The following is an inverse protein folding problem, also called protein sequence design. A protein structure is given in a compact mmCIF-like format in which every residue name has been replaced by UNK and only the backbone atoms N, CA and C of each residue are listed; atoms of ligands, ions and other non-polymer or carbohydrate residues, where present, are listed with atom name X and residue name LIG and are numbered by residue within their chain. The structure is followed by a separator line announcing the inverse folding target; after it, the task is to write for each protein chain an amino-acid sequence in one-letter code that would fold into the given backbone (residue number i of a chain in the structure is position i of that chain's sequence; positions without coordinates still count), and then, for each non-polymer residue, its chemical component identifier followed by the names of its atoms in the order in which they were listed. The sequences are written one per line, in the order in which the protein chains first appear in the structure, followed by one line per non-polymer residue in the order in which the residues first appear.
data_IF_257039768552
#
_entry.id   IF_257039768552
#
_cell.length_a   1.000
_cell.length_b   1.000
_cell.length_c   1.000
_cell.angle_alpha   90.00
_cell.angle_beta   90.00
_cell.angle_gamma   90.00
#
_symmetry.space_group_name_H-M   'P 1'
#
loop_
_entity.id
_entity.type
_entity.pdbx_description
1 polymer ?
#
# COMPACT_ATOMS: atom_id res chain seq x y z
N UNK A 1 -60.64 70.69 21.35
CA UNK A 1 -60.43 69.38 21.42
C UNK A 1 -59.57 68.38 20.37
N UNK A 2 -59.74 68.73 19.18
CA UNK A 2 -59.37 68.29 17.95
C UNK A 2 -58.16 68.46 17.55
N UNK A 3 -56.95 69.66 17.86
CA UNK A 3 -56.23 70.31 17.46
C UNK A 3 -54.83 69.95 18.40
N UNK A 4 -55.00 69.26 19.18
CA UNK A 4 -53.94 68.77 20.08
C UNK A 4 -53.44 67.11 19.69
N UNK A 5 -54.67 66.49 19.04
CA UNK A 5 -54.19 65.11 18.72
C UNK A 5 -53.76 65.11 17.52
N UNK A 6 -54.28 66.16 16.54
CA UNK A 6 -53.33 66.14 15.13
C UNK A 6 -52.12 66.66 14.59
N UNK A 7 -51.74 68.01 16.13
CA UNK A 7 -49.90 67.93 16.00
C UNK A 7 -49.52 66.49 16.43
N UNK A 8 -49.50 65.68 17.70
CA UNK A 8 -48.79 64.23 17.89
C UNK A 8 -49.38 63.20 16.89
N UNK A 9 -50.15 63.17 16.46
CA UNK A 9 -49.85 62.35 15.19
C UNK A 9 -49.46 63.27 14.01
N UNK A 10 -49.13 63.95 13.64
CA UNK A 10 -48.30 64.73 12.81
C UNK A 10 -46.63 64.71 13.47
N UNK A 11 -46.37 64.52 14.58
CA UNK A 11 -45.24 64.58 15.36
C UNK A 11 -44.46 63.07 15.14
N UNK A 12 -45.59 62.16 15.35
CA UNK A 12 -45.55 60.60 15.08
C UNK A 12 -45.06 59.98 14.11
N UNK A 13 -45.51 60.05 12.97
CA UNK A 13 -45.29 60.14 11.82
C UNK A 13 -44.53 60.82 10.73
N UNK A 14 -44.15 62.17 11.40
CA UNK A 14 -42.66 62.70 10.89
C UNK A 14 -41.45 61.89 11.65
N UNK A 15 -41.73 61.58 12.81
CA UNK A 15 -40.42 60.75 13.49
C UNK A 15 -39.94 59.14 12.55
N UNK A 16 -41.25 58.88 11.73
CA UNK A 16 -40.91 57.15 11.17
C UNK A 16 -41.06 57.67 9.71
N UNK A 17 -40.24 58.98 9.17
CA UNK A 17 -40.32 59.04 7.81
C UNK A 17 -38.72 59.83 7.68
N UNK A 18 -37.58 59.04 8.28
CA UNK A 18 -36.15 59.82 7.59
C UNK A 18 -35.18 58.52 8.14
N UNK A 19 -35.14 57.16 8.34
CA UNK A 19 -34.26 56.55 8.21
C UNK A 19 -33.69 56.59 6.89
N UNK A 20 -32.92 57.45 6.18
CA UNK A 20 -32.30 56.98 5.21
C UNK A 20 -31.76 55.55 5.28
N UNK A 21 -31.89 54.67 4.09
CA UNK A 21 -31.10 53.58 4.43
C UNK A 21 -29.52 54.00 4.41
N UNK A 22 -29.42 54.03 5.81
CA UNK A 22 -28.15 53.90 5.72
C UNK A 22 -27.59 52.96 4.61
N UNK A 23 -26.61 53.39 4.10
CA UNK A 23 -25.96 52.04 3.04
C UNK A 23 -25.43 51.45 3.47
N UNK A 24 -25.77 49.75 4.33
CA UNK A 24 -24.81 48.79 4.74
C UNK A 24 -24.09 48.84 4.06
N UNK A 25 -22.96 49.62 4.73
CA UNK A 25 -21.45 48.88 4.21
C UNK A 25 -21.66 47.59 3.92
N UNK A 26 -21.88 47.42 2.97
CA UNK A 26 -20.94 45.89 2.43
C UNK A 26 -19.65 45.56 3.54
N UNK A 27 -19.57 44.13 4.67
CA UNK A 27 -18.16 44.47 5.17
C UNK A 27 -17.58 43.96 3.95
N UNK A 28 -16.27 44.86 3.42
CA UNK A 28 -15.28 44.34 2.46
C UNK A 28 -15.42 43.17 2.31
N UNK A 29 -15.47 42.33 1.27
CA UNK A 29 -15.12 40.53 1.32
C UNK A 29 -14.23 40.10 1.87
N UNK A 30 -13.92 39.93 3.32
CA UNK A 30 -12.90 39.39 4.05
C UNK A 30 -12.28 38.54 3.08
N UNK A 31 -11.07 38.47 2.55
CA UNK A 31 -10.66 38.24 1.31
C UNK A 31 -9.82 36.81 1.90
N UNK A 32 -10.77 35.80 2.36
CA UNK A 32 -10.29 34.69 3.29
C UNK A 32 -9.30 33.89 1.95
N UNK A 33 -8.19 33.91 2.81
CA UNK A 33 -7.07 32.83 2.04
C UNK A 33 -8.27 31.47 1.59
N UNK A 34 -7.77 31.49 0.56
CA UNK A 34 -8.64 30.64 -0.49
C UNK A 34 -7.77 29.43 0.10
N UNK A 35 -9.08 28.32 0.45
CA UNK A 35 -8.63 26.90 0.67
C UNK A 35 -7.53 26.07 -0.02
N UNK A 36 -7.57 26.31 -1.46
CA UNK A 36 -6.43 25.91 -1.83
C UNK A 36 -4.67 26.46 -1.66
N UNK A 37 -5.18 28.03 -1.46
CA UNK A 37 -3.90 28.72 -0.80
C UNK A 37 -3.56 28.16 0.79
N UNK A 38 -3.94 27.78 1.40
CA UNK A 38 -3.86 27.38 2.78
C UNK A 38 -3.90 26.00 2.31
N UNK A 39 -4.31 25.06 1.64
CA UNK A 39 -3.77 23.53 1.35
C UNK A 39 -2.59 23.81 0.88
N UNK A 40 -1.79 24.89 0.28
CA UNK A 40 -0.65 24.99 -1.00
C UNK A 40 0.72 25.29 0.36
N UNK A 41 -0.37 26.32 1.63
CA UNK A 41 1.13 26.59 2.40
C UNK A 41 0.99 25.14 3.78
N UNK A 42 0.19 24.47 3.74
CA UNK A 42 0.46 23.37 4.33
C UNK A 42 1.04 22.10 3.67
N UNK A 43 1.41 21.92 2.14
CA UNK A 43 2.27 21.12 1.42
C UNK A 43 3.77 21.10 2.00
N UNK A 44 4.07 22.00 2.53
CA UNK A 44 5.61 22.04 3.17
C UNK A 44 5.21 21.28 4.85
N UNK A 45 4.29 21.58 5.06
CA UNK A 45 3.90 21.39 6.93
C UNK A 45 3.40 19.84 7.37
N UNK A 46 3.71 19.29 6.66
CA UNK A 46 4.23 17.90 6.59
C UNK A 46 5.12 17.15 6.55
N UNK A 47 5.50 16.59 7.93
CA UNK A 47 6.76 16.00 8.15
C UNK A 47 6.89 14.81 7.33
N UNK A 48 8.09 15.33 6.29
CA UNK A 48 8.50 14.39 4.88
C UNK A 48 9.02 13.06 5.83
N UNK A 49 8.87 12.73 6.65
CA UNK A 49 8.74 11.32 7.58
C UNK A 49 7.68 11.21 8.19
N UNK A 50 6.64 10.07 7.82
CA UNK A 50 5.55 9.86 8.11
C UNK A 50 6.64 8.91 9.55
N UNK A 51 5.88 8.87 11.12
CA UNK A 51 7.05 7.92 11.53
C UNK A 51 7.30 7.24 11.77
N UNK A 52 8.33 6.49 11.65
CA UNK A 52 9.00 5.20 11.59
C UNK A 52 8.01 4.57 11.74
N UNK A 53 7.60 3.73 10.79
CA UNK A 53 6.49 2.89 10.74
C UNK A 53 6.89 1.58 11.56
N UNK A 54 6.70 1.24 12.97
CA UNK A 54 7.10 0.39 13.59
C UNK A 54 6.89 -0.94 13.57
N UNK A 55 8.36 -1.25 12.74
CA UNK A 55 8.57 -2.81 12.47
C UNK A 55 7.98 -3.79 13.26
N UNK A 56 6.84 -4.19 13.11
CA UNK A 56 6.57 -5.21 13.42
C UNK A 56 6.19 -6.81 12.91
N UNK A 57 6.12 -7.75 13.75
CA UNK A 57 6.16 -9.00 12.92
C UNK A 57 4.65 -9.57 12.71
N UNK A 58 4.68 -9.75 11.31
CA UNK A 58 4.10 -10.09 10.36
C UNK A 58 2.28 -10.57 10.73
N UNK A 59 1.86 -9.63 11.31
CA UNK A 59 0.55 -10.09 11.50
C UNK A 59 -0.89 -10.83 10.48
N UNK A 60 -1.74 -11.41 10.45
CA UNK A 60 -2.40 -12.00 9.84
C UNK A 60 -3.45 -11.20 9.21
N UNK A 61 -4.45 -10.62 8.05
CA UNK A 61 -5.47 -10.11 7.74
C UNK A 61 -6.49 -10.25 8.69
N UNK A 62 -7.45 -9.55 9.10
CA UNK A 62 -8.78 -10.04 9.77
C UNK A 62 -9.55 -11.22 8.86
N UNK A 63 -9.34 -12.77 9.16
CA UNK A 63 -10.29 -14.01 8.59
C UNK A 63 -9.40 -14.47 8.13
N UNK A 64 -8.16 -14.42 7.80
CA UNK A 64 -7.25 -15.06 7.15
C UNK A 64 -6.62 -16.55 8.20
N UNK A 65 -6.79 -16.65 9.31
CA UNK A 65 -6.97 -17.44 10.41
C UNK A 65 -8.15 -18.09 10.48
N UNK A 66 -8.56 -19.32 11.01
CA UNK A 66 -9.74 -19.71 11.61
C UNK A 66 -10.13 -19.10 12.86
N UNK A 67 -11.60 -18.79 13.24
CA UNK A 67 -11.71 -18.52 14.62
C UNK A 67 -11.39 -19.53 15.78
N UNK A 68 -10.62 -18.70 16.88
CA UNK A 68 -10.18 -19.12 18.09
C UNK A 68 -8.25 -19.84 17.82
N UNK A 69 -7.91 -19.21 16.71
CA UNK A 69 -6.45 -19.86 16.69
C UNK A 69 -5.58 -18.35 17.03
N UNK A 70 -5.26 -18.45 17.70
CA UNK A 70 -3.91 -17.27 18.52
C UNK A 70 -2.99 -17.66 18.45
N UNK A 71 -1.66 -16.66 18.10
CA UNK A 71 -0.32 -16.55 17.44
C UNK A 71 0.93 -17.36 18.70
N UNK A 72 -0.14 -18.17 19.63
CA UNK A 72 0.48 -18.55 20.60
C UNK A 72 1.56 -19.82 20.56
N UNK A 73 1.91 -20.30 19.73
CA UNK A 73 2.81 -21.77 19.32
C UNK A 73 3.78 -21.09 18.97
N UNK A 74 4.61 -20.11 19.51
CA UNK A 74 5.88 -20.23 19.55
C UNK A 74 6.99 -21.04 20.09
N UNK A 75 7.45 -22.29 20.47
CA UNK A 75 8.51 -22.98 21.01
C UNK A 75 9.46 -21.84 21.93
N UNK A 76 9.37 -22.17 23.38
CA UNK A 76 9.93 -20.79 24.08
C UNK A 76 11.51 -20.69 23.64
N UNK A 77 11.83 -19.81 22.62
CA UNK A 77 13.04 -19.15 22.91
C UNK A 77 13.17 -17.88 22.83
N UNK A 78 12.91 -17.85 24.20
CA UNK A 78 12.88 -16.61 24.72
C UNK A 78 13.65 -15.48 24.76
N UNK A 79 14.62 -16.08 24.29
CA UNK A 79 16.08 -14.95 23.92
C UNK A 79 15.71 -14.61 21.87
N UNK A 80 15.17 -15.49 21.37
CA UNK A 80 15.12 -14.65 19.84
C UNK A 80 13.80 -14.74 19.46
N UNK A 81 13.16 -14.63 20.51
CA UNK A 81 11.67 -13.34 20.43
C UNK A 81 12.18 -12.25 20.87
N UNK A 82 12.98 -12.24 21.91
CA UNK A 82 13.59 -10.94 22.56
C UNK A 82 14.33 -10.26 21.67
N UNK A 83 15.52 -10.84 20.60
CA UNK A 83 15.90 -10.41 19.71
C UNK A 83 15.00 -9.62 18.82
N UNK A 84 14.57 -10.47 18.03
CA UNK A 84 13.25 -10.14 16.77
C UNK A 84 12.52 -8.51 17.42
N UNK A 85 12.10 -8.79 18.64
CA UNK A 85 11.89 -7.46 19.26
C UNK A 85 12.10 -6.18 19.09
N UNK A 86 13.98 -6.44 19.45
CA UNK A 86 14.50 -5.64 19.76
C UNK A 86 15.18 -5.24 18.24
N UNK A 87 14.93 -5.83 17.16
CA UNK A 87 15.68 -6.07 15.81
C UNK A 87 14.66 -4.76 15.15
N UNK A 88 13.54 -4.58 15.74
CA UNK A 88 13.05 -3.22 15.50
C UNK A 88 13.51 -2.04 15.86
N UNK A 89 14.66 -1.79 16.66
CA UNK A 89 15.22 -0.92 17.03
C UNK A 89 16.30 -1.11 16.51
N UNK A 90 17.35 -1.89 15.63
CA UNK A 90 18.69 -1.82 15.08
C UNK A 90 18.52 -1.99 13.94
N UNK A 91 19.03 -0.68 13.42
CA UNK A 91 18.68 -0.17 11.76
C UNK A 91 17.27 -0.19 10.69
N UNK A 92 16.31 -0.35 11.68
CA UNK A 92 14.99 -0.09 10.73
C UNK A 92 14.75 -1.59 9.90
N UNK A 93 15.20 -2.06 10.40
CA UNK A 93 15.08 -3.85 9.14
C UNK A 93 13.97 -4.25 10.09
N UNK A 94 13.04 -4.39 9.43
CA UNK A 94 11.96 -5.46 9.92
C UNK A 94 10.95 -5.61 8.47
N UNK A 95 10.09 -6.55 9.30
CA UNK A 95 8.43 -6.47 7.79
C UNK A 95 7.86 -5.54 7.89
N UNK A 96 7.69 -4.87 6.59
CA UNK A 96 6.57 -3.83 6.31
C UNK A 96 5.13 -3.69 6.56
N UNK A 97 4.61 -5.32 6.73
CA UNK A 97 3.67 -5.57 6.30
C UNK A 97 2.88 -5.62 4.80
N UNK A 98 1.84 -6.46 4.75
CA UNK A 98 1.38 -6.63 3.62
C UNK A 98 0.47 -5.64 2.82
N UNK A 99 -0.28 -4.88 4.38
CA UNK A 99 -0.80 -3.70 3.13
C UNK A 99 0.22 -2.36 2.59
N UNK A 100 0.63 -2.22 3.85
CA UNK A 100 2.01 -1.56 3.51
C UNK A 100 2.61 -1.82 1.79
N UNK A 101 3.33 -2.65 2.04
CA UNK A 101 3.67 -3.38 0.66
C UNK A 101 2.49 -3.15 -0.29
N UNK A 102 1.32 -3.31 -0.19
CA UNK A 102 0.75 -3.20 -1.31
C UNK A 102 0.37 -2.05 -1.56
N UNK A 103 0.44 -0.46 -1.20
CA UNK A 103 0.55 0.30 -0.49
C UNK A 103 1.54 1.25 -2.20
N UNK A 104 2.73 0.90 -1.44
CA UNK A 104 4.04 0.88 -2.04
C UNK A 104 4.20 0.46 -3.45
N UNK A 105 3.20 -0.60 -4.23
CA UNK A 105 3.20 -1.52 -5.19
C UNK A 105 2.40 -0.59 -5.95
N UNK A 106 1.73 0.39 -5.73
CA UNK A 106 0.91 1.33 -6.61
C UNK A 106 1.77 2.07 -7.42
N UNK A 107 2.95 2.57 -6.50
CA UNK A 107 3.75 3.39 -7.46
C UNK A 107 4.55 3.14 -8.29
N UNK A 108 4.92 4.06 -9.26
CA UNK A 108 5.22 3.53 -10.37
C UNK A 108 6.95 3.33 -10.58
N UNK A 109 7.68 3.77 -9.83
CA UNK A 109 8.86 3.63 -9.63
C UNK A 109 9.41 2.43 -9.36
N UNK A 110 8.05 1.44 -8.05
CA UNK A 110 8.22 0.54 -7.87
C UNK A 110 7.58 -0.89 -8.16
N UNK A 111 6.82 -0.34 -9.14
CA UNK A 111 5.76 -1.57 -10.00
C UNK A 111 7.02 -1.68 -11.39
N UNK A 112 7.50 -0.50 -12.00
CA UNK A 112 8.31 -0.64 -13.15
C UNK A 112 9.45 -1.93 -12.70
N UNK A 113 10.44 -1.70 -11.60
CA UNK A 113 11.59 -2.58 -11.01
C UNK A 113 10.91 -3.89 -10.73
N UNK A 114 9.87 -4.51 -10.19
CA UNK A 114 9.11 -5.49 -10.21
C UNK A 114 8.47 -5.84 -11.64
N UNK A 115 7.87 -5.13 -12.86
CA UNK A 115 7.13 -5.49 -13.94
C UNK A 115 8.41 -6.00 -15.02
N UNK A 116 9.68 -5.22 -15.41
CA UNK A 116 11.16 -5.57 -15.37
C UNK A 116 11.62 -6.98 -15.28
N UNK A 117 11.49 -7.44 -14.23
CA UNK A 117 12.33 -7.81 -13.28
C UNK A 117 11.88 -9.62 -13.91
N UNK A 118 10.02 -9.51 -13.66
CA UNK A 118 9.46 -10.53 -14.02
C UNK A 118 9.21 -10.69 -15.61
N UNK A 119 9.45 -9.70 -16.41
CA UNK A 119 9.31 -9.63 -17.54
C UNK A 119 10.90 -10.53 -18.39
N UNK A 120 11.94 -10.50 -17.78
CA UNK A 120 13.09 -10.84 -17.85
C UNK A 120 12.95 -12.22 -17.54
N UNK A 121 12.52 -12.56 -16.37
CA UNK A 121 12.81 -13.68 -16.11
C UNK A 121 11.40 -14.67 -16.74
N UNK A 122 10.87 -14.01 -17.46
CA UNK A 122 9.83 -14.96 -18.21
C UNK A 122 10.01 -14.97 -20.40
N UNK A 123 10.91 -13.81 -20.01
CA UNK A 123 11.11 -13.34 -21.52
C UNK A 123 11.33 -14.76 -22.43
N UNK A 124 12.51 -15.83 -21.88
CA UNK A 124 13.19 -17.26 -22.53
C UNK A 124 12.46 -17.88 -21.76
N UNK A 125 11.18 -18.50 -22.53
CA UNK A 125 10.93 -19.63 -22.16
C UNK A 125 11.56 -20.98 -21.81
N UNK A 126 11.12 -21.96 -20.98
CA UNK A 126 11.08 -23.54 -20.86
C UNK A 126 11.38 -23.62 -22.10
N UNK A 127 12.37 -25.23 -22.20
CA UNK A 127 12.57 -26.53 -22.86
C UNK A 127 12.16 -27.81 -22.36
N UNK A 128 11.59 -28.22 -23.06
CA UNK A 128 10.80 -29.88 -22.34
C UNK A 128 11.75 -30.77 -22.90
N UNK A 129 12.79 -31.39 -22.56
CA UNK A 129 13.11 -32.29 -23.00
C UNK A 129 12.65 -33.25 -22.41
N UNK A 130 12.63 -34.83 -23.56
CA UNK A 130 12.30 -36.18 -23.24
C UNK A 130 11.42 -36.67 -24.91
N UNK A 131 10.50 -37.28 -24.68
CA UNK A 131 9.78 -38.33 -25.77
C UNK A 131 8.71 -36.82 -26.69
N UNK A 132 8.72 -36.88 -27.81
CA UNK A 132 8.57 -35.53 -28.44
C UNK A 132 6.63 -35.19 -28.68
N UNK A 133 6.39 -36.53 -28.22
CA UNK A 133 4.83 -36.54 -28.25
C UNK A 133 4.11 -36.02 -27.12
N UNK A 134 4.30 -36.31 -25.74
CA UNK A 134 4.25 -36.44 -24.53
C UNK A 134 4.66 -34.98 -23.89
N UNK A 135 6.01 -34.07 -24.74
CA UNK A 135 6.21 -32.64 -24.67
C UNK A 135 5.40 -31.76 -26.05
N UNK A 136 5.00 -32.23 -26.51
CA UNK A 136 3.71 -31.58 -27.44
C UNK A 136 2.86 -31.37 -26.52
N UNK A 137 2.20 -32.50 -25.75
CA UNK A 137 1.10 -32.79 -25.36
C UNK A 137 1.54 -31.89 -23.99
N UNK A 138 2.19 -31.44 -23.13
CA UNK A 138 3.06 -30.84 -22.15
C UNK A 138 2.63 -29.31 -22.56
N UNK A 139 3.24 -29.16 -23.80
CA UNK A 139 3.14 -27.86 -24.01
C UNK A 139 1.96 -26.89 -24.46
N UNK A 140 1.03 -27.75 -24.96
CA UNK A 140 -0.32 -27.51 -25.23
C UNK A 140 -1.22 -27.35 -23.86
N UNK A 141 -0.99 -28.43 -22.90
CA UNK A 141 -1.16 -28.06 -21.90
C UNK A 141 -1.00 -26.30 -20.92
N UNK A 142 -0.24 -26.58 -21.22
CA UNK A 142 1.31 -25.07 -20.74
C UNK A 142 0.53 -23.88 -21.07
N UNK A 143 0.43 -23.92 -22.08
CA UNK A 143 -0.16 -22.87 -23.10
C UNK A 143 -1.71 -22.64 -22.64
N UNK A 144 -2.44 -24.02 -22.43
CA UNK A 144 -4.39 -23.42 -22.16
C UNK A 144 -4.27 -23.14 -21.36
N UNK A 145 -3.26 -23.55 -19.79
CA UNK A 145 -3.42 -22.66 -18.76
C UNK A 145 -2.36 -21.67 -18.38
N UNK A 146 -2.53 -20.97 -19.43
CA UNK A 146 -1.73 -19.64 -19.61
C UNK A 146 -0.12 -19.40 -18.25
N UNK A 147 0.46 -21.09 -18.40
CA UNK A 147 1.86 -21.15 -17.30
C UNK A 147 2.58 -19.59 -17.64
N UNK A 148 3.10 -19.67 -18.67
CA UNK A 148 4.02 -18.28 -18.85
C UNK A 148 3.47 -17.31 -18.19
N UNK A 149 2.28 -16.73 -18.54
CA UNK A 149 1.41 -15.37 -17.92
C UNK A 149 1.56 -15.44 -16.14
N UNK A 150 1.30 -16.90 -15.80
CA UNK A 150 0.90 -16.73 -14.90
C UNK A 150 2.06 -16.61 -13.60
N UNK A 151 3.33 -17.63 -14.26
CA UNK A 151 4.58 -17.19 -13.76
C UNK A 151 5.19 -15.95 -13.71
N UNK A 152 4.68 -15.21 -14.66
CA UNK A 152 5.29 -13.42 -14.52
C UNK A 152 4.42 -13.27 -13.73
N UNK A 153 3.11 -13.21 -13.53
CA UNK A 153 2.34 -12.86 -12.18
C UNK A 153 2.91 -13.28 -10.76
N UNK A 154 3.39 -14.51 -10.44
CA UNK A 154 3.64 -15.00 -9.62
C UNK A 154 4.58 -14.32 -9.71
N UNK A 155 6.21 -13.94 -10.33
CA UNK A 155 6.94 -13.59 -9.92
C UNK A 155 6.80 -11.95 -9.58
N UNK A 156 6.32 -11.51 -10.05
CA UNK A 156 6.06 -9.69 -10.17
C UNK A 156 5.18 -9.69 -8.58
N UNK A 157 4.15 -10.42 -8.22
CA UNK A 157 3.69 -10.62 -6.82
C UNK A 157 4.51 -10.69 -6.16
N UNK A 158 5.62 -11.75 -6.07
CA UNK A 158 6.81 -12.30 -5.60
C UNK A 158 7.74 -10.74 -4.89
N UNK A 159 8.28 -10.28 -5.96
CA UNK A 159 8.96 -8.82 -5.94
C UNK A 159 8.30 -7.98 -4.96
N UNK A 160 6.54 -7.89 -5.42
CA UNK A 160 5.90 -6.48 -4.25
C UNK A 160 6.08 -7.19 -2.65
N UNK A 161 5.75 -8.48 -2.51
CA UNK A 161 5.05 -9.00 -0.88
C UNK A 161 6.26 -10.18 -0.78
N UNK A 162 7.69 -10.35 -1.07
CA UNK A 162 8.45 -11.10 -0.84
C UNK A 162 8.17 -12.80 -1.12
N UNK A 163 6.72 -12.83 -0.93
CA UNK A 163 6.62 -14.76 -1.46
C UNK A 163 5.07 -14.00 -2.39
N UNK A 164 4.98 -15.32 -3.45
CA UNK A 164 3.49 -15.58 -4.00
C UNK A 164 3.16 -17.05 -3.97
N UNK A 165 1.87 -17.83 -4.02
CA UNK A 165 1.36 -18.80 -3.94
C UNK A 165 0.78 -19.16 -5.14
N UNK A 166 1.43 -20.46 -6.16
CA UNK A 166 0.16 -20.91 -7.33
C UNK A 166 -0.44 -21.70 -6.74
N UNK A 167 -1.59 -21.61 -6.81
CA UNK A 167 -2.88 -23.05 -6.40
C UNK A 167 -2.75 -23.62 -7.80
N UNK A 168 -3.01 -25.00 -7.81
CA UNK A 168 -3.34 -26.01 -8.25
C UNK A 168 -4.55 -26.24 -7.96
N UNK A 169 -5.30 -26.38 -8.74
CA UNK A 169 -6.91 -26.44 -8.64
C UNK A 169 -7.61 -27.56 -9.86
N UNK A 170 -7.52 -28.97 -9.21
CA UNK A 170 -7.88 -30.15 -9.77
C UNK A 170 -10.04 -29.81 -10.07
N UNK A 171 -10.30 -29.23 -9.02
CA UNK A 171 -12.14 -28.80 -8.98
C UNK A 171 -12.37 -29.06 -7.48
N UNK A 172 -11.30 -28.25 -6.63
CA UNK A 172 -11.86 -28.69 -4.84
C UNK A 172 -11.91 -27.65 -4.35
N UNK A 173 -11.37 -26.42 -4.82
CA UNK A 173 -11.52 -25.00 -4.35
C UNK A 173 -12.23 -24.81 -3.46
N UNK A 174 -13.40 -24.80 -3.13
CA UNK A 174 -14.83 -25.11 -3.02
C UNK A 174 -14.47 -26.08 -1.31
N UNK A 175 -14.12 -27.09 -1.76
CA UNK A 175 -13.89 -28.74 -0.54
C UNK A 175 -12.88 -28.37 0.16
N UNK A 176 -13.19 -27.76 1.47
CA UNK A 176 -12.05 -27.38 2.99
C UNK A 176 -11.81 -29.25 3.45
N UNK A 177 -12.32 -29.60 3.09
CA UNK A 177 -11.95 -31.41 3.59
C UNK A 177 -11.46 -31.85 2.89
N UNK A 178 -10.75 -31.73 1.65
CA UNK A 178 -10.30 -32.34 0.58
C UNK A 178 -8.77 -31.12 0.52
N UNK A 179 -8.91 -30.02 0.60
CA UNK A 179 -8.17 -28.86 0.34
C UNK A 179 -6.79 -29.39 1.39
N UNK A 180 -7.39 -29.38 2.95
CA UNK A 180 -6.46 -30.29 4.20
C UNK A 180 -5.65 -30.96 3.75
N UNK A 181 -6.01 -31.50 2.61
CA UNK A 181 -5.50 -33.24 2.35
C UNK A 181 -4.60 -33.10 1.46
N UNK A 182 -3.36 -33.79 1.80
CA UNK A 182 -1.79 -33.70 0.67
C UNK A 182 -2.55 -34.40 -0.38
N UNK A 183 -2.00 -33.46 -1.45
CA UNK A 183 -1.90 -33.49 -3.21
C UNK A 183 -0.74 -34.76 -3.38
N UNK A 184 -0.76 -36.00 -3.62
CA UNK A 184 -0.35 -37.17 -3.90
C UNK A 184 -0.01 -37.40 -5.29
N UNK A 185 0.61 -38.14 -5.93
CA UNK A 185 1.05 -38.57 -7.33
C UNK A 185 0.05 -39.88 -7.34
N UNK A 186 -1.37 -39.90 -6.95
CA UNK A 186 -1.92 -40.84 -6.76
C UNK A 186 -3.28 -40.91 -7.56
N UNK A 187 -3.73 -42.25 -8.52
CA UNK A 187 -4.66 -42.50 -9.73
C UNK A 187 -6.24 -41.82 -8.96
N UNK A 188 -6.43 -41.65 -7.14
CA UNK A 188 -7.51 -41.22 -6.45
C UNK A 188 -7.26 -39.34 -6.69
N UNK A 189 -6.45 -39.13 -6.82
CA UNK A 189 -5.86 -37.75 -6.29
C UNK A 189 -5.88 -36.75 -8.03
N UNK A 190 -5.34 -37.62 -8.81
CA UNK A 190 -5.23 -37.21 -10.26
C UNK A 190 -5.32 -37.93 -11.37
N UNK A 191 -6.41 -38.18 -11.96
CA UNK A 191 -6.87 -38.89 -12.82
C UNK A 191 -7.30 -37.85 -14.09
N UNK A 192 -8.14 -38.70 -15.35
CA UNK A 192 -8.54 -38.20 -16.48
C UNK A 192 -9.48 -37.69 -16.14
N UNK A 193 -10.57 -38.16 -15.17
CA UNK A 193 -11.75 -37.20 -14.51
C UNK A 193 -11.49 -36.13 -13.45
N UNK A 194 -9.96 -36.19 -13.25
CA UNK A 194 -10.09 -35.16 -12.41
C UNK A 194 -8.71 -34.25 -12.87
N UNK A 195 -8.07 -33.87 -13.61
CA UNK A 195 -7.67 -33.10 -14.66
C UNK A 195 -6.90 -31.97 -13.54
N UNK A 196 -5.61 -31.44 -13.76
CA UNK A 196 -5.29 -30.01 -13.57
C UNK A 196 -6.24 -29.03 -14.47
N UNK A 197 -7.35 -28.43 -13.62
CA UNK A 197 -8.49 -27.86 -14.26
C UNK A 197 -7.81 -25.93 -14.37
N UNK A 198 -7.23 -24.98 -13.38
CA UNK A 198 -7.14 -24.24 -13.29
C UNK A 198 -5.42 -24.22 -12.41
N UNK A 199 -4.53 -23.17 -12.77
CA UNK A 199 -3.79 -22.48 -11.83
C UNK A 199 -4.15 -21.00 -11.26
N UNK A 200 -3.73 -20.96 -9.91
CA UNK A 200 -4.56 -19.41 -9.43
C UNK A 200 -3.49 -18.73 -8.81
N UNK A 201 -3.10 -17.42 -9.14
CA UNK A 201 -2.17 -16.78 -8.56
C UNK A 201 -2.55 -16.54 -6.84
N UNK A 202 -1.71 -16.42 -5.54
CA UNK A 202 -2.29 -16.00 -3.85
C UNK A 202 -1.47 -15.08 -3.83
N UNK A 203 -1.50 -14.20 -3.60
CA UNK A 203 -1.08 -13.13 -2.88
C UNK A 203 -1.37 -13.36 -1.35
N UNK A 204 -0.14 -12.95 -0.94
CA UNK A 204 0.43 -13.61 0.51
C UNK A 204 -0.44 -12.81 1.40
N UNK A 205 -0.69 -11.62 0.78
CA UNK A 205 -2.24 -11.21 2.35
C UNK A 205 -3.11 -12.25 2.68
N UNK A 206 -3.38 -12.60 1.93
CA UNK A 206 -4.87 -14.03 1.85
C UNK A 206 -4.09 -15.33 2.74
N UNK A 207 -2.69 -15.39 2.93
CA UNK A 207 -2.23 -16.86 2.77
C UNK A 207 -1.23 -16.84 4.46
N UNK A 208 -1.78 -17.13 5.40
CA UNK A 208 -0.98 -17.58 6.68
C UNK A 208 -0.16 -18.66 6.93
N UNK A 209 0.77 -18.78 7.16
CA UNK A 209 1.78 -20.00 7.85
C UNK A 209 0.52 -21.03 8.87
N UNK A 210 0.59 -22.31 8.55
CA UNK A 210 0.51 -23.56 9.59
C UNK A 210 1.26 -23.90 9.82
N UNK A 211 1.06 -24.84 10.88
CA UNK A 211 2.08 -25.52 11.69
C UNK A 211 3.13 -25.65 11.07
N UNK A 212 4.62 -25.97 11.69
CA UNK A 212 5.48 -25.86 11.33
C UNK A 212 6.82 -26.39 12.34
N UNK A 213 7.79 -27.34 12.08
CA UNK A 213 8.89 -27.75 12.77
C UNK A 213 9.80 -26.90 13.01
N UNK A 214 10.42 -26.22 14.59
CA UNK A 214 11.31 -25.12 14.97
C UNK A 214 12.02 -26.12 16.43
N UNK A 215 11.96 -27.39 16.53
CA UNK A 215 12.26 -28.07 17.38
C UNK A 215 13.76 -28.26 16.81
N UNK A 216 13.80 -29.27 15.64
CA UNK A 216 14.66 -30.22 15.50
C UNK A 216 15.32 -29.82 14.27
N UNK A 217 16.46 -28.68 14.39
CA UNK A 217 17.24 -28.33 13.17
C UNK A 217 17.85 -29.75 11.75
N UNK A 218 17.73 -31.05 12.46
CA UNK A 218 18.12 -31.97 11.24
C UNK A 218 16.69 -32.71 11.19
N UNK A 219 15.31 -32.29 10.81
CA UNK A 219 13.86 -32.53 10.68
C UNK A 219 14.19 -32.12 9.18
N UNK A 220 13.59 -32.60 7.79
CA UNK A 220 13.65 -32.28 6.74
C UNK A 220 12.24 -31.20 6.62
N UNK A 221 11.64 -30.69 7.66
CA UNK A 221 10.64 -29.77 7.55
C UNK A 221 11.06 -28.41 8.53
N UNK A 222 12.07 -28.91 8.93
CA UNK A 222 12.89 -27.72 10.01
C UNK A 222 12.15 -26.12 9.49
N UNK A 223 11.48 -25.54 9.78
CA UNK A 223 11.49 -24.07 9.64
C UNK A 223 10.32 -24.35 7.72
N UNK A 224 9.54 -25.07 7.72
CA UNK A 224 8.60 -25.41 6.90
C UNK A 224 7.38 -25.45 6.87
N UNK A 225 6.00 -24.43 6.52
CA UNK A 225 4.82 -24.75 7.22
C UNK A 225 4.22 -26.07 6.32
N UNK A 226 3.58 -26.56 7.34
CA UNK A 226 2.81 -28.14 6.63
C UNK A 226 2.03 -27.68 5.77
N UNK A 227 1.61 -26.91 6.30
CA UNK A 227 -0.22 -26.57 5.77
C UNK A 227 -0.15 -24.41 5.83
N UNK A 228 -1.00 -24.26 5.04
CA UNK A 228 -1.33 -22.43 4.96
C UNK A 228 -2.88 -22.24 5.28
N UNK A 229 -3.59 -21.23 6.16
CA UNK A 229 -4.40 -20.54 6.17
C UNK A 229 -4.51 -20.11 4.99
N UNK A 230 -5.49 -19.95 4.26
CA UNK A 230 -5.97 -19.18 3.08
C UNK A 230 -7.81 -18.67 3.16
N UNK A 231 -8.08 -17.53 3.98
CA UNK A 231 -9.05 -17.19 4.28
C UNK A 231 -10.16 -17.95 5.19
N UNK A 232 -9.32 -18.41 5.82
CA UNK A 232 -10.13 -19.14 6.87
C UNK A 232 -10.09 -20.82 6.58
N UNK A 233 -10.00 -21.06 5.64
CA UNK A 233 -9.48 -22.68 4.98
C UNK A 233 -8.05 -23.46 5.29
N UNK A 234 -8.04 -24.02 5.51
CA UNK A 234 -6.41 -24.98 5.53
C UNK A 234 -6.11 -25.62 4.33
N UNK A 235 -4.89 -25.38 3.75
CA UNK A 235 -4.87 -25.89 1.97
C UNK A 235 -3.34 -26.35 3.02
N UNK A 236 -3.54 -27.70 2.30
CA UNK A 236 -1.97 -28.44 2.54
C UNK A 236 -0.66 -27.73 1.73
N UNK A 237 0.50 -27.73 1.78
CA UNK A 237 1.60 -27.01 1.33
C UNK A 237 1.81 -27.47 -0.08
N UNK A 238 1.77 -29.16 -0.19
CA UNK A 238 1.90 -29.99 -1.53
C UNK A 238 0.71 -29.45 -2.50
N UNK A 239 -0.38 -28.55 -2.35
CA UNK A 239 -1.43 -28.07 -3.37
C UNK A 239 -0.84 -26.46 -4.31
N UNK A 240 0.17 -26.02 -3.35
CA UNK A 240 0.63 -24.36 -3.47
C UNK A 240 2.46 -24.29 -3.79
N UNK A 241 2.43 -24.23 -5.02
CA UNK A 241 3.90 -23.74 -5.35
C UNK A 241 4.15 -22.18 -4.78
N UNK A 242 5.19 -22.43 -3.99
CA UNK A 242 4.97 -21.36 -3.01
C UNK A 242 6.41 -20.64 -3.33
N UNK A 243 6.56 -19.39 -4.38
CA UNK A 243 7.98 -18.89 -4.39
C UNK A 243 8.06 -17.72 -3.65
N UNK A 244 9.28 -17.85 -3.10
CA UNK A 244 9.57 -16.88 -2.38
C UNK A 244 11.79 -16.72 -3.43
N UNK A 245 11.70 -15.64 -3.23
CA UNK A 245 13.00 -15.07 -4.26
C UNK A 245 14.06 -14.91 -3.60
N UNK A 246 13.92 -14.35 -1.99
CA UNK A 246 14.99 -13.92 -1.31
C UNK A 246 14.24 -14.63 0.42
N UNK A 247 15.02 -15.53 0.59
CA UNK A 247 14.37 -16.16 1.51
C UNK A 247 15.23 -15.50 3.11
N UNK A 248 14.36 -15.53 3.93
CA UNK A 248 14.73 -15.43 5.62
C UNK A 248 15.66 -15.96 5.83
N UNK A 249 16.57 -15.88 6.29
CA UNK A 249 17.09 -17.54 8.02
C UNK A 249 16.00 -17.33 8.10
N UNK A 250 16.32 -18.73 8.89
CA UNK A 250 15.03 -19.51 9.12
C UNK A 250 14.78 -19.05 10.67
N UNK A 251 15.59 -18.48 11.40
CA UNK A 251 15.40 -17.35 12.59
C UNK A 251 14.23 -16.32 12.33
N UNK A 252 13.75 -16.06 10.99
CA UNK A 252 13.62 -14.55 10.76
C UNK A 252 11.90 -14.97 10.01
N UNK A 253 12.25 -16.56 9.40
CA UNK A 253 11.21 -16.72 8.71
C UNK A 253 9.68 -16.62 9.44
N UNK A 254 9.44 -16.86 10.78
CA UNK A 254 8.47 -16.29 11.04
C UNK A 254 7.68 -14.95 11.34
N UNK A 255 8.72 -13.91 11.22
CA UNK A 255 8.76 -12.64 11.40
C UNK A 255 8.25 -12.46 9.97
N UNK A 256 8.49 -12.74 9.18
CA UNK A 256 8.05 -12.16 7.96
C UNK A 256 7.10 -13.16 7.06
N UNK A 257 5.97 -14.02 8.13
CA UNK A 257 5.42 -15.21 8.08
C UNK A 257 5.75 -16.03 6.74
N UNK A 258 7.06 -16.50 6.65
CA UNK A 258 7.60 -17.39 5.91
C UNK A 258 7.47 -16.84 4.80
N UNK A 259 7.33 -15.95 4.04
CA UNK A 259 8.29 -14.77 3.24
C UNK A 259 9.13 -14.25 3.07
N UNK A 260 10.16 -14.07 2.14
CA UNK A 260 11.30 -13.46 2.00
C UNK A 260 10.98 -11.70 2.45
N UNK A 261 12.66 -10.81 1.93
CA UNK A 261 12.29 -9.65 1.71
C UNK A 261 11.73 -9.43 0.31
N UNK A 262 10.94 -8.26 0.61
CA UNK A 262 10.48 -7.77 -0.72
C UNK A 262 11.19 -7.02 -1.16
N UNK A 263 11.04 -7.69 -2.82
CA UNK A 263 12.16 -6.43 -3.61
C UNK A 263 11.41 -4.55 -3.45
N UNK A 264 10.36 -4.63 -3.49
CA UNK A 264 9.76 -2.54 -2.98
C UNK A 264 10.25 -2.83 -1.69
N UNK A 265 10.52 -3.31 -0.67
CA UNK A 265 11.15 -2.65 0.82
C UNK A 265 12.34 -2.66 0.71
N UNK A 266 13.43 -3.30 -0.19
CA UNK A 266 14.68 -3.26 -0.67
C UNK A 266 14.79 -1.82 -1.55
N UNK A 267 14.02 -1.70 -2.40
CA UNK A 267 13.72 -0.23 -3.23
C UNK A 267 13.43 0.93 -2.42
N UNK A 268 12.68 1.08 -1.45
CA UNK A 268 12.54 2.23 -0.49
C UNK A 268 13.68 3.20 -0.67
N UNK A 269 14.79 2.68 0.61
CA UNK A 269 15.47 3.98 0.53
C UNK A 269 15.72 4.48 -0.68
N UNK A 270 15.91 3.75 -1.52
CA UNK A 270 16.46 4.74 -2.82
C UNK A 270 15.13 5.02 -3.50
N UNK A 271 14.68 4.96 -3.73
CA UNK A 271 12.45 5.22 -4.70
C UNK A 271 12.43 6.59 -3.47
N UNK A 272 12.89 6.73 -2.45
CA UNK A 272 12.43 8.08 -1.00
C UNK A 272 13.30 8.87 -1.70
N UNK A 273 14.75 8.78 -1.52
CA UNK A 273 16.03 9.71 -2.14
C UNK A 273 15.29 9.92 -3.36
N UNK A 274 15.30 9.78 -4.43
CA UNK A 274 15.02 10.02 -5.67
C UNK A 274 13.28 11.19 -5.71
N UNK A 275 12.61 10.39 -5.08
CA UNK A 275 11.54 11.42 -4.68
C UNK A 275 11.74 13.01 -3.92
N UNK A 276 12.44 12.87 -2.77
CA UNK A 276 12.43 14.01 -2.46
C UNK A 276 13.93 14.96 -3.15
N UNK A 277 14.19 14.34 -3.82
CA UNK A 277 15.27 15.40 -5.32
C UNK A 277 14.39 15.60 -6.01
N UNK A 278 13.49 15.03 -6.65
CA UNK A 278 12.37 15.53 -7.50
C UNK A 278 11.62 16.44 -6.64
N UNK A 279 11.82 16.32 -5.81
CA UNK A 279 10.36 17.75 -4.95
C UNK A 279 11.45 18.64 -4.75
N UNK A 280 12.24 18.61 -4.51
CA UNK A 280 12.92 19.66 -4.04
C UNK A 280 13.15 20.71 -5.44
N UNK A 281 13.54 19.79 -6.76
CA UNK A 281 13.57 20.43 -7.89
C UNK A 281 12.87 20.82 -8.25
N UNK A 282 11.40 20.87 -8.00
CA UNK A 282 10.49 21.54 -8.50
C UNK A 282 9.92 22.82 -7.65
N UNK A 283 10.32 22.49 -6.33
CA UNK A 283 10.02 23.52 -5.55
C UNK A 283 11.13 25.04 -5.56
N UNK A 284 12.52 24.39 -6.05
CA UNK A 284 13.50 25.40 -6.82
C UNK A 284 12.95 26.38 -7.57
N UNK A 285 12.27 25.20 -8.87
CA UNK A 285 11.73 25.89 -9.77
C UNK A 285 11.20 26.89 -9.62
N UNK A 286 9.57 26.42 -8.64
CA UNK A 286 8.53 27.16 -8.66
C UNK A 286 8.85 28.52 -7.44
N UNK A 287 10.27 28.64 -7.18
CA UNK A 287 10.71 29.64 -6.24
C UNK A 287 11.60 30.84 -7.33
N UNK A 288 11.98 30.39 -8.24
CA UNK A 288 12.38 31.56 -9.04
C UNK A 288 10.76 32.03 -9.74
N UNK A 289 9.91 31.99 -9.73
CA UNK A 289 8.55 32.50 -10.66
C UNK A 289 8.19 33.49 -9.08
N UNK A 290 8.48 33.18 -7.59
CA UNK A 290 7.53 33.65 -6.56
C UNK A 290 8.50 35.60 -7.20
N UNK A 291 7.51 36.24 -7.49
CA UNK A 291 7.93 38.01 -7.10
C UNK A 291 7.81 38.17 -5.49
N UNK A 292 8.99 38.32 -4.99
CA UNK A 292 9.28 39.40 -3.91
C UNK A 292 9.00 40.93 -3.74
N UNK A 293 7.83 41.27 -3.68
CA UNK A 293 7.10 42.83 -3.39
C UNK A 293 7.75 43.14 -2.10
N UNK A 294 8.87 43.99 -2.43
CA UNK A 294 9.69 44.74 -1.45
C UNK A 294 8.86 46.26 -1.62
N UNK A 295 7.90 46.26 -0.56
CA UNK A 295 7.10 47.49 -0.28
C UNK A 295 7.46 48.86 0.32
N UNK A 296 8.18 49.92 0.15
CA UNK A 296 8.23 50.84 1.11
C UNK A 296 7.35 51.36 2.56
N UNK A 297 7.41 50.77 3.30
CA UNK A 297 6.77 51.13 4.84
C UNK A 297 6.51 52.27 5.14
N UNK A 298 7.01 53.76 4.45
CA UNK A 298 7.27 54.94 4.61
C UNK A 298 6.81 56.11 4.02
N UNK A 299 6.37 54.95 2.84
CA UNK A 299 5.59 55.54 1.39
C UNK A 299 3.76 55.43 2.25
N UNK A 300 4.22 54.30 3.05
CA UNK A 300 2.41 53.96 3.16
C UNK A 300 1.95 54.83 4.47
N UNK A 301 2.58 55.11 5.48
CA UNK A 301 2.03 55.56 6.74
C UNK A 301 2.14 56.95 6.39
N UNK A 302 2.62 57.52 5.53
CA UNK A 302 2.79 59.02 5.54
C UNK A 302 1.78 59.67 4.34
N UNK A 303 0.54 58.36 4.39
CA UNK A 303 -0.49 59.07 3.40
C UNK A 303 -0.18 59.21 2.02
N UNK A 304 0.63 58.22 1.44
CA UNK A 304 0.32 57.96 -0.24
C UNK A 304 -0.56 56.81 -0.86
N UNK A 305 -1.22 57.43 -1.68
CA UNK A 305 -2.43 56.05 -2.11
C UNK A 305 -1.63 55.29 -3.19
N UNK A 306 -2.23 54.37 -1.85
CA UNK A 306 -1.26 52.51 -2.75
C UNK A 306 -1.48 52.25 -4.34
N UNK A 307 -1.75 52.79 -5.13
CA UNK A 307 -2.13 52.83 -6.43
C UNK A 307 -0.94 52.13 -7.60
N UNK A 308 -0.15 51.80 -7.31
CA UNK A 308 1.11 51.20 -7.52
C UNK A 308 1.28 49.56 -6.92
N UNK A 309 0.87 49.39 -5.84
CA UNK A 309 0.81 48.45 -4.93
C UNK A 309 -0.24 47.42 -5.58
N UNK A 310 -1.76 48.08 -5.34
CA UNK A 310 -2.85 47.43 -6.44
C UNK A 310 -2.48 47.47 -7.70
N UNK A 311 -1.74 48.32 -8.72
CA UNK A 311 -1.99 47.36 -10.69
C UNK A 311 -0.51 47.18 -9.91
N UNK A 312 0.43 46.19 -9.68
CA UNK A 312 1.50 45.61 -9.23
C UNK A 312 0.94 44.30 -8.97
N UNK A 313 0.39 44.52 -7.92
CA UNK A 313 -0.75 42.84 -7.53
C UNK A 313 -1.68 42.23 -8.84
N UNK A 314 -2.40 43.05 -9.87
CA UNK A 314 -2.84 43.19 -11.07
C UNK A 314 -2.40 42.38 -11.83
N UNK A 315 -1.02 42.66 -12.21
CA UNK A 315 0.02 42.15 -12.84
C UNK A 315 0.52 41.00 -12.83
N UNK A 316 0.05 40.47 -11.61
CA UNK A 316 0.72 38.87 -11.27
C UNK A 316 -0.68 37.83 -11.28
#
# INVERSE_FOLDING_TARGET
MFNRIRAAWRALFKTLTALQPVAESRPEPRRGVSLSAIWEAGRNSTDAYLPEQTFARAEPFPGVLPNGMAMDALPSTSDISAYVSQQAYHEGLGFLGYPYLAELSQRAEYRHVASIWAEHCTRKWIKLNGNEEKCKTIEAEMKRLAVRELFREVIEKECFFGRSHLFMDFGDFDKPAELGVPLVMDKRKINPNRPLKRLAVIEPMWAYPGPYDAQNPLAPDFYKPSSWYLSGRTVHASRLLTMVGRPMPNMLKPAYAFGGVALTQMCKPYVDNWLRTRQSVSDLTYSFSVMVLATDMETVLSGGTADHLFARTDLM
#
